data_IF_207649901646
#
_entry.id   IF_207649901646
#
_cell.length_a   1.000
_cell.length_b   1.000
_cell.length_c   1.000
_cell.angle_alpha   90.00
_cell.angle_beta   90.00
_cell.angle_gamma   90.00
#
_symmetry.space_group_name_H-M   'P 1'
#
loop_
_entity.id
_entity.type
_entity.pdbx_description
1 polymer ?
#
# COMPACT_ATOMS: atom_id res chain seq x y z
N UNK A 1 12.04 -1.54 -12.45
CA UNK A 1 11.35 -1.03 -11.52
C UNK A 1 9.53 -1.79 -11.77
N UNK A 2 9.28 -1.58 -10.41
CA UNK A 2 7.88 -1.65 -10.46
C UNK A 2 7.04 -0.79 -9.65
N UNK A 3 6.16 -0.98 -9.50
CA UNK A 3 4.85 0.06 -8.69
C UNK A 3 4.12 -1.37 -7.35
N UNK A 4 4.06 -1.57 -6.52
CA UNK A 4 3.17 -2.28 -5.83
C UNK A 4 2.78 -1.27 -4.87
N UNK A 5 1.08 -1.83 -4.81
CA UNK A 5 0.40 -1.28 -3.61
C UNK A 5 -0.10 -2.64 -3.17
N UNK A 6 0.00 -2.50 -1.68
CA UNK A 6 -0.50 -2.94 -0.51
C UNK A 6 -1.57 -2.75 0.15
N UNK A 7 -2.70 -3.12 -0.04
CA UNK A 7 -3.93 -2.30 0.64
C UNK A 7 -3.99 -3.43 2.34
N UNK A 8 -4.60 -2.65 3.44
CA UNK A 8 -4.69 -3.38 4.64
C UNK A 8 -3.18 -3.12 5.20
N UNK A 9 -2.47 -2.44 4.92
CA UNK A 9 -1.08 -2.55 5.48
C UNK A 9 -0.94 -2.93 6.63
N UNK A 10 -1.70 -2.27 7.77
CA UNK A 10 -2.08 -2.40 9.20
C UNK A 10 -2.38 -3.93 9.78
N UNK A 11 -2.54 -4.69 8.71
CA UNK A 11 -2.17 -6.57 9.54
C UNK A 11 -1.30 -7.02 8.87
N UNK A 12 -1.03 -8.15 9.63
CA UNK A 12 0.21 -8.95 9.80
C UNK A 12 0.72 -9.62 8.06
N UNK A 13 -0.21 -10.10 7.59
CA UNK A 13 0.05 -10.49 6.10
C UNK A 13 0.54 -9.30 5.11
N UNK A 14 -0.09 -8.37 5.07
CA UNK A 14 0.57 -7.36 4.25
C UNK A 14 1.88 -6.85 4.88
N UNK A 15 1.79 -6.89 6.14
CA UNK A 15 3.32 -6.44 6.61
C UNK A 15 4.64 -7.59 5.99
N UNK A 16 4.06 -8.71 5.61
CA UNK A 16 5.00 -9.48 5.51
C UNK A 16 5.43 -9.84 4.14
N UNK A 17 4.11 -9.94 3.65
CA UNK A 17 4.50 -9.12 2.13
C UNK A 17 5.14 -7.98 1.76
N UNK A 18 5.17 -6.80 2.53
CA UNK A 18 6.00 -5.93 1.88
C UNK A 18 7.73 -6.15 2.32
N UNK A 19 7.86 -6.47 3.41
CA UNK A 19 9.16 -7.44 4.04
C UNK A 19 9.49 -8.23 2.68
N UNK A 20 8.60 -9.12 2.45
CA UNK A 20 8.99 -10.16 1.30
C UNK A 20 9.73 -9.69 -0.13
N UNK A 21 9.13 -8.93 0.07
CA UNK A 21 9.53 -7.99 -1.86
C UNK A 21 10.44 -6.77 -1.03
N UNK A 22 10.37 -5.97 -0.07
CA UNK A 22 11.92 -5.41 0.25
C UNK A 22 13.34 -6.18 0.44
N UNK A 23 12.98 -7.81 0.60
CA UNK A 23 14.34 -8.45 0.99
C UNK A 23 14.40 -9.30 -0.61
N UNK A 24 13.72 -9.19 -1.47
CA UNK A 24 13.80 -9.76 -2.75
C UNK A 24 14.07 -9.13 -4.14
N UNK A 25 13.40 -7.71 -3.76
CA UNK A 25 13.15 -6.91 -5.09
C UNK A 25 13.16 -5.28 -4.61
N UNK A 26 14.53 -4.71 -4.23
CA UNK A 26 14.92 -3.93 -3.38
C UNK A 26 14.62 -2.35 -4.24
N UNK A 27 15.05 -2.69 -5.24
CA UNK A 27 14.77 -2.03 -6.47
C UNK A 27 13.07 -1.43 -6.83
N UNK A 28 11.88 -2.04 -6.04
CA UNK A 28 10.65 -2.10 -6.17
C UNK A 28 9.85 -0.67 -5.12
N UNK A 29 9.14 0.06 -6.19
CA UNK A 29 8.49 0.96 -5.33
C UNK A 29 6.90 0.57 -4.30
N UNK A 30 7.10 0.26 -2.79
CA UNK A 30 5.83 -0.44 -2.12
C UNK A 30 5.36 1.31 -1.61
N UNK A 31 4.28 1.13 -2.23
CA UNK A 31 2.66 2.07 -1.89
C UNK A 31 2.14 1.13 -0.65
N UNK A 32 1.70 1.92 0.39
CA UNK A 32 0.68 1.22 1.46
C UNK A 32 -0.45 1.76 1.42
N UNK A 33 -1.31 1.26 1.78
CA UNK A 33 -2.97 1.67 2.27
C UNK A 33 -3.37 1.01 3.08
N UNK A 34 -4.32 1.74 4.16
CA UNK A 34 -5.06 1.19 5.36
C UNK A 34 -6.04 2.78 5.50
N UNK A 35 -7.53 1.95 5.99
CA UNK A 35 -8.60 2.53 6.35
C UNK A 35 -7.88 3.36 7.97
N UNK A 36 -7.02 2.93 8.95
CA UNK A 36 -6.98 3.07 10.05
C UNK A 36 -5.61 4.21 10.03
N UNK A 37 -5.72 5.15 10.54
CA UNK A 37 -4.61 6.39 10.28
C UNK A 37 -3.30 5.73 11.16
N UNK A 38 -3.39 4.69 12.18
CA UNK A 38 -2.46 4.31 13.27
C UNK A 38 -2.15 2.83 12.70
N UNK A 39 -2.38 2.70 11.32
CA UNK A 39 -1.77 1.02 10.84
C UNK A 39 -0.14 1.34 11.08
N UNK A 40 0.03 -0.26 11.31
CA UNK A 40 1.18 -0.37 11.77
C UNK A 40 2.46 -0.48 10.96
N UNK A 41 2.26 -0.88 9.96
CA UNK A 41 3.15 -0.70 8.43
C UNK A 41 3.28 0.87 7.79
N UNK A 42 2.73 1.56 8.14
CA UNK A 42 3.26 2.97 8.22
C UNK A 42 3.89 4.26 8.63
N UNK A 43 4.44 2.70 10.22
CA UNK A 43 5.30 3.20 10.80
C UNK A 43 6.42 2.39 10.92
N UNK A 44 6.46 1.46 9.99
CA UNK A 44 7.49 0.21 10.06
C UNK A 44 9.06 1.28 9.20
N UNK A 45 9.93 1.60 9.33
CA UNK A 45 11.12 1.70 8.91
C UNK A 45 11.37 1.15 7.80
N UNK A 46 11.50 1.91 6.92
CA UNK A 46 12.04 1.26 5.23
C UNK A 46 10.63 -0.10 4.87
N UNK A 47 9.68 0.16 5.39
CA UNK A 47 8.94 -0.80 4.65
C UNK A 47 7.80 -0.24 3.21
N UNK A 48 7.72 1.35 3.38
CA UNK A 48 7.06 1.72 2.20
C UNK A 48 7.86 2.65 1.87
N UNK A 49 7.89 3.11 1.01
CA UNK A 49 8.43 4.74 0.29
C UNK A 49 6.96 5.35 0.41
N UNK A 50 5.85 5.32 -0.15
CA UNK A 50 4.72 6.08 0.35
C UNK A 50 3.83 5.41 1.13
N UNK A 51 2.82 6.52 1.38
CA UNK A 51 1.53 4.96 2.12
C UNK A 51 -0.01 6.37 1.93
N UNK A 52 -0.88 5.48 2.16
CA UNK A 52 -1.82 6.82 1.71
C UNK A 52 -3.19 5.95 2.79
N UNK A 53 -4.23 6.92 3.11
CA UNK A 53 -5.07 6.33 4.28
C UNK A 53 -6.17 6.02 3.10
N UNK A 54 -7.06 5.10 3.13
CA UNK A 54 -7.88 4.91 2.28
C UNK A 54 -9.29 5.39 2.83
N UNK A 55 -10.02 5.07 1.84
CA UNK A 55 -11.59 5.37 2.39
C UNK A 55 -11.85 4.26 2.96
N UNK A 56 -12.92 3.67 3.71
CA UNK A 56 -13.27 1.98 3.80
C UNK A 56 -14.42 1.45 2.54
N UNK A 57 -14.03 0.70 2.47
CA UNK A 57 -14.68 -0.27 1.25
C UNK A 57 -16.37 -0.64 1.16
N UNK A 58 -16.56 0.09 1.87
CA UNK A 58 -18.10 -0.07 1.76
C UNK A 58 -18.63 1.94 1.66
N UNK A 59 -17.44 2.28 1.97
CA UNK A 59 -17.50 4.15 0.83
C UNK A 59 -18.27 3.58 -0.18
N UNK A 60 -18.90 4.96 -1.14
CA UNK A 60 -19.40 5.15 -2.44
C UNK A 60 -18.01 5.47 -3.04
N UNK A 61 -17.12 6.20 -2.58
CA UNK A 61 -15.95 6.52 -3.26
C UNK A 61 -14.75 5.65 -3.01
N UNK A 62 -15.09 4.41 -2.77
CA UNK A 62 -13.39 3.56 -2.75
C UNK A 62 -13.07 3.44 -4.11
N UNK A 63 -13.89 2.64 -4.88
CA UNK A 63 -13.39 2.51 -6.19
C UNK A 63 -12.77 4.08 -7.37
N UNK A 64 -13.66 5.11 -6.91
CA UNK A 64 -12.77 6.27 -7.25
C UNK A 64 -11.91 6.23 -6.83
N UNK A 65 -11.25 7.06 -5.53
CA UNK A 65 -10.42 6.54 -4.85
C UNK A 65 -9.14 5.77 -5.15
N UNK A 66 -9.29 4.20 -5.60
CA UNK A 66 -8.89 3.32 -5.83
C UNK A 66 -7.68 3.51 -7.44
N UNK A 67 -9.13 3.35 -8.14
CA UNK A 67 -8.47 3.90 -9.52
C UNK A 67 -7.69 4.96 -9.86
N UNK A 68 -8.06 6.47 -9.23
CA UNK A 68 -7.17 7.60 -9.26
C UNK A 68 -5.51 7.51 -8.62
N UNK A 69 -5.99 6.69 -7.38
CA UNK A 69 -4.34 6.13 -6.97
C UNK A 69 -4.08 5.48 -7.78
N UNK A 70 -3.89 4.27 -8.41
CA UNK A 70 -3.78 3.48 -8.91
C UNK A 70 -3.20 4.31 -10.62
N UNK A 71 -3.68 4.92 -11.08
CA UNK A 71 -3.38 5.72 -12.12
C UNK A 71 -2.46 6.90 -12.09
N UNK A 72 -2.73 8.08 -11.13
CA UNK A 72 -1.63 8.74 -10.58
C UNK A 72 -0.42 8.12 -10.09
N UNK A 73 -0.41 6.92 -9.65
CA UNK A 73 0.86 6.23 -8.79
C UNK A 73 1.60 4.70 -10.14
N UNK A 74 0.87 4.81 -11.12
CA UNK A 74 1.43 4.12 -12.31
C UNK A 74 1.67 2.37 -11.43
N UNK A 75 0.54 2.24 -10.33
CA UNK A 75 0.65 0.70 -10.00
C UNK A 75 0.53 -0.10 -11.12
N UNK A 76 2.02 -1.15 -10.95
CA UNK A 76 1.64 -2.25 -11.55
C UNK A 76 0.61 -3.47 -11.41
N UNK A 77 0.80 -3.83 -9.82
CA UNK A 77 0.24 -4.68 -8.83
C UNK A 77 -0.24 -4.14 -7.90
N UNK A 78 -1.12 -4.69 -7.03
CA UNK A 78 -2.31 -3.89 -5.82
C UNK A 78 -2.33 -5.70 -5.00
#
# INVERSE_FOLDING_TARGET
MKTILITGIGGLTPCSIAKTIRKNHSDYKLIGCDIEKKAMGFFMKNLLDEYYISPRCTSPDYFSWMEKLVFEKNIDYA
#
